data_IF_226572160747
#
_entry.id   IF_226572160747
#
_cell.length_a   1.000
_cell.length_b   1.000
_cell.length_c   1.000
_cell.angle_alpha   90.00
_cell.angle_beta   90.00
_cell.angle_gamma   90.00
#
_symmetry.space_group_name_H-M   'P 1'
#
loop_
_entity.id
_entity.type
_entity.pdbx_description
1 polymer ?
#
# COMPACT_ATOMS: atom_id res chain seq x y z
N UNK A 1 -18.05 -5.39 49.92
CA UNK A 1 -18.43 -5.55 49.01
C UNK A 1 -17.89 -5.73 47.28
N UNK A 2 -17.46 -6.81 47.48
CA UNK A 2 -16.15 -7.37 45.84
C UNK A 2 -17.20 -6.60 45.00
N UNK A 3 -16.38 -5.49 44.39
CA UNK A 3 -16.39 -5.07 42.85
C UNK A 3 -16.25 -6.40 42.23
N UNK A 4 -17.11 -7.04 41.45
CA UNK A 4 -16.70 -8.07 40.58
C UNK A 4 -16.28 -7.34 38.91
N UNK A 5 -15.14 -7.28 39.09
CA UNK A 5 -14.98 -6.56 37.97
C UNK A 5 -14.61 -8.00 36.30
N UNK A 6 -15.24 -7.54 35.56
CA UNK A 6 -15.19 -8.29 34.29
C UNK A 6 -14.87 -7.80 33.53
N UNK A 7 -13.98 -8.37 32.14
CA UNK A 7 -13.23 -7.91 30.79
C UNK A 7 -14.25 -8.11 29.92
N UNK A 8 -14.56 -7.28 29.20
CA UNK A 8 -15.38 -7.19 27.80
C UNK A 8 -14.78 -8.18 26.83
N UNK A 9 -15.42 -8.89 26.50
CA UNK A 9 -15.17 -9.96 25.61
C UNK A 9 -14.41 -9.48 24.24
N UNK A 10 -14.74 -8.30 23.70
CA UNK A 10 -15.04 -7.57 22.15
C UNK A 10 -13.92 -6.44 22.51
N UNK A 11 -13.12 -6.25 23.25
CA UNK A 11 -12.42 -5.12 23.28
C UNK A 11 -11.03 -5.76 24.28
N UNK A 12 -11.40 -6.41 25.34
CA UNK A 12 -10.72 -6.94 26.58
C UNK A 12 -10.41 -5.90 27.95
N UNK A 13 -11.18 -4.68 27.75
CA UNK A 13 -11.22 -3.68 28.18
C UNK A 13 -11.53 -3.93 29.76
N UNK A 14 -11.27 -3.81 31.31
CA UNK A 14 -11.95 -3.65 32.24
C UNK A 14 -13.28 -3.45 32.16
N UNK A 15 -14.72 -3.42 32.64
CA UNK A 15 -15.24 -3.15 33.11
C UNK A 15 -16.29 -3.34 34.64
N UNK A 16 -16.83 -2.88 34.86
CA UNK A 16 -18.18 -3.12 35.63
C UNK A 16 -18.69 -4.31 35.76
N UNK A 17 -19.16 -5.39 36.15
CA UNK A 17 -20.01 -6.41 36.28
C UNK A 17 -21.16 -6.14 35.97
N UNK A 18 -22.00 -4.84 36.67
CA UNK A 18 -23.34 -4.35 36.42
C UNK A 18 -23.14 -2.90 35.02
N UNK A 19 -22.22 -3.25 34.46
CA UNK A 19 -22.40 -2.46 32.53
C UNK A 19 -22.86 -3.22 31.50
N UNK A 20 -23.93 -3.05 31.08
CA UNK A 20 -24.80 -3.10 30.52
C UNK A 20 -24.22 -3.37 28.59
N UNK A 21 -23.55 -2.75 28.92
CA UNK A 21 -22.40 -1.82 27.81
C UNK A 21 -21.64 -1.41 28.01
N UNK A 22 -20.32 -1.65 27.33
CA UNK A 22 -19.00 -1.88 27.39
C UNK A 22 -19.15 -0.11 26.92
N UNK A 23 -18.41 0.60 28.11
CA UNK A 23 -17.85 2.60 27.03
C UNK A 23 -17.15 2.32 26.08
N UNK A 24 -15.91 1.54 26.14
CA UNK A 24 -14.98 1.72 24.92
C UNK A 24 -15.17 1.38 23.65
N UNK A 25 -16.03 0.11 23.86
CA UNK A 25 -16.42 -0.48 22.43
C UNK A 25 -18.33 -0.10 22.63
N UNK A 26 -19.19 0.18 23.20
CA UNK A 26 -20.52 -0.21 22.55
C UNK A 26 -20.97 -1.62 22.50
N UNK A 27 -20.20 -2.57 22.84
CA UNK A 27 -20.82 -3.94 22.44
C UNK A 27 -21.76 -4.10 24.05
N UNK A 28 -22.79 -4.99 24.11
CA UNK A 28 -23.53 -5.65 24.85
C UNK A 28 -23.03 -6.54 26.14
N UNK A 29 -22.84 -6.58 27.14
CA UNK A 29 -22.05 -7.31 28.50
C UNK A 29 -23.11 -8.52 28.39
N UNK A 30 -22.38 -9.69 28.25
CA UNK A 30 -23.52 -10.81 28.20
C UNK A 30 -23.44 -11.63 29.85
N UNK A 31 -22.89 -11.17 30.44
CA UNK A 31 -22.80 -11.42 31.89
C UNK A 31 -23.87 -11.01 32.62
N UNK A 32 -24.45 -9.96 31.84
CA UNK A 32 -25.42 -8.99 32.63
C UNK A 32 -27.06 -10.39 32.12
N UNK A 33 -26.49 -11.13 31.33
CA UNK A 33 -27.64 -11.37 30.47
C UNK A 33 -28.63 -12.97 31.18
N UNK A 34 -27.05 -13.77 32.14
CA UNK A 34 -27.35 -14.81 32.80
C UNK A 34 -28.50 -14.79 34.16
N UNK A 35 -28.73 -13.61 34.49
CA UNK A 35 -29.39 -13.31 35.67
C UNK A 35 -31.33 -12.81 35.44
N UNK A 36 -31.77 -13.13 33.96
CA UNK A 36 -33.03 -13.14 33.77
C UNK A 36 -33.44 -14.56 33.83
N UNK A 37 -34.22 -14.56 34.84
CA UNK A 37 -35.53 -15.91 35.26
C UNK A 37 -35.94 -16.30 33.73
N UNK A 38 -35.94 -17.38 32.65
CA UNK A 38 -36.83 -17.84 32.02
C UNK A 38 -38.26 -17.60 32.26
N UNK A 39 -39.33 -16.63 31.30
CA UNK A 39 -40.61 -16.48 31.60
C UNK A 39 -41.24 -16.91 30.36
N UNK A 40 -41.81 -17.77 30.20
CA UNK A 40 -43.31 -17.97 29.66
C UNK A 40 -43.55 -18.12 27.47
N UNK A 41 -43.19 -19.13 27.11
CA UNK A 41 -44.07 -19.30 26.03
C UNK A 41 -44.32 -18.39 24.99
N UNK A 42 -44.29 -18.47 23.95
CA UNK A 42 -45.26 -17.85 22.63
C UNK A 42 -44.73 -18.60 21.47
N UNK A 43 -45.55 -19.54 20.91
CA UNK A 43 -45.89 -19.95 19.61
C UNK A 43 -46.47 -18.64 18.92
N UNK A 44 -45.64 -17.92 17.53
CA UNK A 44 -46.27 -17.55 17.17
C UNK A 44 -45.56 -18.13 15.47
N UNK A 45 -46.31 -18.66 14.59
CA UNK A 45 -46.15 -18.68 13.19
C UNK A 45 -46.56 -17.72 12.24
N UNK A 46 -45.83 -16.75 11.88
CA UNK A 46 -46.50 -15.45 11.24
C UNK A 46 -45.01 -15.51 10.16
N UNK A 47 -45.69 -15.12 9.43
CA UNK A 47 -44.51 -15.17 7.59
C UNK A 47 -43.25 -14.76 7.66
N UNK A 48 -42.26 -14.94 7.02
CA UNK A 48 -41.84 -14.25 5.53
C UNK A 48 -41.35 -12.91 5.49
N UNK A 49 -39.70 -13.61 6.32
CA UNK A 49 -38.88 -12.20 6.34
C UNK A 49 -37.12 -13.19 6.00
N UNK A 50 -36.91 -13.66 5.23
CA UNK A 50 -35.17 -14.28 4.91
C UNK A 50 -34.25 -13.10 4.99
N UNK A 51 -34.23 -12.83 6.80
CA UNK A 51 -33.21 -12.09 7.31
C UNK A 51 -31.86 -13.72 7.37
N UNK A 52 -31.21 -13.37 5.98
CA UNK A 52 -30.30 -14.28 6.33
C UNK A 52 -29.23 -14.44 7.12
N UNK A 53 -29.59 -15.28 8.32
CA UNK A 53 -28.88 -15.89 9.58
C UNK A 53 -27.73 -16.14 8.81
N UNK A 54 -26.51 -15.19 7.94
CA UNK A 54 -25.48 -15.90 8.22
C UNK A 54 -24.73 -15.62 9.26
N UNK A 55 -25.01 -16.87 10.26
CA UNK A 55 -23.90 -17.29 11.91
C UNK A 55 -23.36 -17.61 11.12
N UNK A 56 -21.93 -17.38 10.32
CA UNK A 56 -20.48 -18.17 10.01
C UNK A 56 -19.59 -17.30 10.56
N UNK A 57 -18.59 -17.59 11.61
CA UNK A 57 -17.34 -16.85 12.00
C UNK A 57 -16.46 -16.12 10.85
N UNK A 58 -16.95 -14.71 10.83
CA UNK A 58 -16.25 -14.01 10.25
C UNK A 58 -15.06 -13.40 10.68
N UNK A 59 -14.13 -14.31 10.94
CA UNK A 59 -12.95 -13.69 11.63
C UNK A 59 -13.30 -11.64 11.10
N UNK A 60 -13.20 -11.33 12.41
CA UNK A 60 -13.38 -9.25 12.37
C UNK A 60 -12.13 -8.89 11.91
N UNK A 61 -11.57 -9.30 10.57
CA UNK A 61 -10.67 -8.60 9.89
C UNK A 61 -10.88 -7.12 10.08
N UNK A 62 -10.43 -6.53 11.04
CA UNK A 62 -9.98 -5.35 10.71
C UNK A 62 -9.51 -4.25 9.56
N UNK A 63 -10.24 -3.82 9.06
CA UNK A 63 -10.22 -2.80 7.84
C UNK A 63 -8.82 -2.66 7.43
N UNK A 64 -8.76 -2.83 6.47
CA UNK A 64 -6.85 -2.16 5.82
C UNK A 64 -6.90 -1.02 6.38
N UNK A 65 -5.91 -0.58 6.60
CA UNK A 65 -5.15 1.05 6.88
C UNK A 65 -5.42 1.76 5.65
N UNK A 66 -5.98 3.05 5.37
CA UNK A 66 -5.90 4.19 4.75
C UNK A 66 -4.56 4.69 4.31
N UNK A 67 -3.04 4.47 5.70
CA UNK A 67 -2.42 4.67 5.13
C UNK A 67 -1.43 4.56 4.24
N UNK A 68 -1.82 3.51 3.39
CA UNK A 68 -0.79 3.09 2.61
C UNK A 68 -0.89 3.46 1.26
N UNK A 69 -1.74 4.80 0.96
CA UNK A 69 -1.39 5.75 0.13
C UNK A 69 -0.50 6.32 0.43
N UNK A 70 -0.01 7.12 0.96
CA UNK A 70 0.81 7.56 1.52
C UNK A 70 2.43 6.86 1.06
N UNK A 71 2.33 5.42 0.93
CA UNK A 71 3.40 4.14 1.01
C UNK A 71 3.44 4.40 -0.71
N UNK A 72 1.89 4.42 -1.33
CA UNK A 72 2.23 5.08 -3.17
C UNK A 72 3.26 5.93 -3.30
N UNK A 73 2.23 7.20 -2.71
CA UNK A 73 3.19 8.52 -2.93
C UNK A 73 4.49 8.73 -2.47
N UNK A 74 5.14 8.44 -1.50
CA UNK A 74 6.36 7.79 -0.95
C UNK A 74 7.30 7.40 -2.57
N UNK A 75 6.41 5.87 -2.43
CA UNK A 75 7.34 5.22 -4.18
C UNK A 75 7.60 5.76 -5.12
N UNK A 76 6.52 6.26 -5.59
CA UNK A 76 6.73 7.60 -6.77
C UNK A 76 7.32 8.50 -6.69
N UNK A 77 7.50 9.52 -5.50
CA UNK A 77 8.83 10.53 -5.25
C UNK A 77 9.84 9.75 -4.84
N UNK A 78 10.51 8.60 -4.86
CA UNK A 78 11.25 7.67 -4.83
C UNK A 78 11.80 7.45 -6.41
N UNK A 79 11.18 7.42 -7.34
CA UNK A 79 11.12 6.89 -8.22
C UNK A 79 11.43 7.82 -9.50
N UNK A 80 10.81 9.13 -8.89
CA UNK A 80 11.06 10.60 -9.95
C UNK A 80 12.53 10.84 -9.33
N UNK A 81 12.94 10.76 -8.14
CA UNK A 81 14.06 10.90 -8.07
C UNK A 81 15.32 10.40 -7.89
N UNK A 82 14.95 9.12 -8.59
CA UNK A 82 15.81 8.02 -9.32
C UNK A 82 16.17 8.81 -10.82
N UNK A 83 14.98 8.98 -11.53
CA UNK A 83 14.91 9.52 -12.71
C UNK A 83 15.78 10.96 -12.62
N UNK A 84 15.69 12.08 -11.87
CA UNK A 84 16.67 13.15 -11.82
C UNK A 84 17.66 12.63 -11.52
N UNK A 85 18.44 11.66 -10.73
CA UNK A 85 19.49 11.93 -10.36
C UNK A 85 20.44 10.57 -11.60
N UNK A 86 19.29 9.84 -12.53
CA UNK A 86 20.27 9.39 -13.27
C UNK A 86 20.34 10.74 -14.75
N UNK A 87 18.94 11.20 -14.86
CA UNK A 87 19.46 12.43 -16.10
C UNK A 87 20.53 13.57 -15.77
N UNK A 88 20.76 13.70 -14.31
CA UNK A 88 21.91 14.03 -14.20
C UNK A 88 23.45 13.66 -14.39
N UNK A 89 23.53 12.19 -14.05
CA UNK A 89 24.38 11.00 -14.71
C UNK A 89 24.62 11.17 -16.00
N UNK A 90 23.83 11.33 -16.80
CA UNK A 90 23.89 10.96 -17.99
C UNK A 90 24.20 12.27 -18.40
N UNK A 91 23.36 13.84 -18.40
CA UNK A 91 24.24 14.73 -18.42
C UNK A 91 25.52 15.23 -17.83
N UNK A 92 26.17 14.51 -17.57
CA UNK A 92 27.69 14.97 -16.56
C UNK A 92 28.55 13.99 -17.47
N UNK A 93 27.89 12.54 -18.23
CA UNK A 93 28.81 11.95 -19.12
C UNK A 93 28.70 12.63 -20.83
N UNK A 94 27.75 12.95 -21.29
CA UNK A 94 27.57 13.79 -22.46
C UNK A 94 28.43 15.13 -22.17
N UNK A 95 28.69 15.59 -21.00
CA UNK A 95 30.16 16.85 -20.89
C UNK A 95 31.28 16.41 -21.12
N UNK A 96 31.74 15.26 -20.92
CA UNK A 96 32.99 14.52 -21.29
C UNK A 96 33.06 14.83 -22.56
N UNK A 97 31.90 14.49 -23.75
CA UNK A 97 32.30 14.37 -24.97
C UNK A 97 32.62 15.66 -25.58
N UNK A 98 32.27 16.37 -24.56
CA UNK A 98 32.15 18.17 -25.34
C UNK A 98 33.32 18.99 -24.72
N UNK A 99 34.49 17.97 -24.36
CA UNK A 99 35.60 18.23 -23.93
C UNK A 99 35.93 18.38 -21.89
N UNK A 100 34.46 18.27 -21.60
CA UNK A 100 34.69 18.59 -20.00
C UNK A 100 35.95 17.29 -19.60
N UNK A 101 35.98 17.67 -18.49
CA UNK A 101 37.22 16.91 -17.28
C UNK A 101 36.20 15.64 -17.23
N UNK A 102 37.26 14.21 -16.98
CA UNK A 102 37.11 12.95 -16.78
C UNK A 102 36.72 13.12 -15.29
N UNK A 103 37.64 13.77 -14.32
CA UNK A 103 37.06 13.67 -12.54
C UNK A 103 36.04 13.93 -12.27
N UNK A 104 35.38 15.16 -13.26
CA UNK A 104 34.04 15.84 -12.85
C UNK A 104 33.00 14.56 -13.34
N UNK A 105 33.19 14.39 -14.15
CA UNK A 105 31.96 13.16 -14.35
C UNK A 105 32.32 11.67 -13.56
N UNK A 106 33.65 11.65 -13.24
CA UNK A 106 33.82 10.07 -12.39
C UNK A 106 33.46 10.47 -11.08
N UNK A 107 32.85 11.94 -10.23
CA UNK A 107 32.77 11.83 -9.04
C UNK A 107 31.19 11.68 -9.65
N UNK A 108 30.04 12.48 -10.58
CA UNK A 108 28.94 12.66 -10.66
C UNK A 108 28.13 11.00 -10.79
N UNK A 109 29.05 9.96 -11.35
CA UNK A 109 28.71 8.44 -11.59
C UNK A 109 28.95 8.01 -10.04
N UNK A 110 30.03 8.29 -9.43
CA UNK A 110 30.07 7.77 -8.31
C UNK A 110 29.06 8.22 -6.93
N UNK A 111 28.35 9.55 -7.09
CA UNK A 111 27.39 9.73 -6.74
C UNK A 111 25.90 9.26 -7.06
N UNK A 112 25.64 9.06 -8.22
CA UNK A 112 24.70 7.98 -8.43
C UNK A 112 24.68 6.29 -8.65
N UNK A 113 25.93 5.88 -8.42
CA UNK A 113 25.96 4.96 -7.86
C UNK A 113 25.44 4.95 -6.39
N UNK A 114 26.27 5.93 -5.49
CA UNK A 114 26.52 5.59 -3.81
C UNK A 114 24.97 6.49 -3.29
N UNK A 115 24.52 7.07 -3.72
CA UNK A 115 23.22 7.64 -3.56
C UNK A 115 21.88 7.06 -4.21
N UNK A 116 22.11 7.09 -5.76
CA UNK A 116 21.14 6.64 -6.40
C UNK A 116 20.70 5.16 -6.36
N UNK A 117 21.96 4.20 -6.07
CA UNK A 117 21.49 3.02 -5.70
C UNK A 117 20.77 2.45 -4.59
N UNK A 118 20.92 3.00 -3.84
CA UNK A 118 20.19 2.41 -2.28
C UNK A 118 18.63 3.04 -2.27
N UNK A 119 18.48 4.21 -2.78
CA UNK A 119 17.36 5.10 -3.07
C UNK A 119 16.48 4.08 -4.03
N UNK A 120 17.12 3.27 -5.11
CA UNK A 120 16.13 2.83 -5.96
C UNK A 120 16.12 1.14 -5.52
N UNK A 121 17.10 0.86 -4.61
CA UNK A 121 16.26 -0.61 -3.80
C UNK A 121 14.89 -0.41 -2.90
N UNK A 122 15.60 0.74 -2.06
CA UNK A 122 14.34 1.22 -0.75
C UNK A 122 13.07 1.57 -2.13
N UNK A 123 12.87 2.28 -3.64
CA UNK A 123 11.54 2.33 -4.04
C UNK A 123 11.25 1.13 -5.26
N UNK A 124 11.96 0.40 -4.96
CA UNK A 124 11.97 -1.38 -5.34
C UNK A 124 11.10 -1.86 -3.84
N UNK A 125 11.40 -1.82 -2.82
CA UNK A 125 10.82 -2.74 -2.25
C UNK A 125 9.28 -2.00 -1.51
N UNK A 126 9.25 -0.79 -1.71
CA UNK A 126 8.55 0.31 -1.28
C UNK A 126 7.25 0.68 -1.62
N UNK A 127 7.41 0.60 -3.35
CA UNK A 127 6.60 0.71 -4.07
C UNK A 127 5.11 -0.19 -4.61
N UNK A 128 5.87 -1.83 -4.60
CA UNK A 128 5.29 -3.10 -4.67
C UNK A 128 4.28 -3.24 -3.70
N UNK A 129 5.20 -3.19 -2.01
CA UNK A 129 4.36 -3.31 -0.81
C UNK A 129 3.39 -2.35 -0.51
N UNK A 130 3.24 -1.27 -1.11
CA UNK A 130 2.47 -0.03 -1.13
C UNK A 130 1.13 -0.38 -2.02
N UNK A 131 1.17 -1.13 -3.62
CA UNK A 131 0.47 -1.13 -3.68
C UNK A 131 -0.07 -2.22 -3.37
N UNK A 132 0.19 -3.30 -3.39
CA UNK A 132 -0.54 -4.00 -2.16
C UNK A 132 -1.12 -4.09 -1.90
N UNK A 133 -0.68 -3.32 -0.45
CA UNK A 133 -1.87 -3.17 0.50
C UNK A 133 -2.90 -1.91 0.33
N UNK A 134 -2.39 -1.33 -0.94
CA UNK A 134 -3.74 -0.22 -0.99
C UNK A 134 -4.77 -0.78 -2.21
N UNK A 135 -4.25 -1.65 -2.93
CA UNK A 135 -5.11 -2.45 -3.59
C UNK A 135 -6.34 -3.87 -2.95
N UNK A 136 -5.78 -3.74 -1.87
CA UNK A 136 -7.12 -4.50 -1.15
C UNK A 136 -7.67 -3.63 0.01
N UNK A 137 -7.73 -2.24 0.18
CA UNK A 137 -7.93 -1.29 0.91
C UNK A 137 -8.76 -0.88 -0.29
N UNK A 138 -8.78 -0.65 -1.53
CA UNK A 138 -9.70 0.10 -2.60
C UNK A 138 -10.39 -0.86 -3.06
N UNK A 139 -10.23 -2.05 -3.15
CA UNK A 139 -11.29 -3.45 -3.10
C UNK A 139 -11.99 -3.59 -1.99
N UNK A 140 -11.69 -3.48 -0.87
CA UNK A 140 -12.80 -3.34 0.18
C UNK A 140 -13.59 -1.86 0.28
N UNK A 141 -13.00 -1.01 -0.40
CA UNK A 141 -13.76 0.26 0.03
C UNK A 141 -14.71 0.49 -0.99
N UNK A 142 -14.24 0.01 -2.21
CA UNK A 142 -15.38 0.18 -3.73
C UNK A 142 -15.25 -0.85 -4.28
N UNK A 143 -16.51 -1.04 -5.12
CA UNK A 143 -16.70 -2.24 -6.23
C UNK A 143 -15.35 -2.19 -7.02
N UNK A 144 -14.52 -0.78 -7.41
CA UNK A 144 -13.00 -0.92 -7.89
C UNK A 144 -12.15 -2.76 -7.87
N UNK A 145 -12.09 -3.50 -8.44
CA UNK A 145 -11.11 -4.71 -8.32
C UNK A 145 -9.60 -4.55 -8.89
N UNK A 146 -8.69 -3.43 -8.58
CA UNK A 146 -7.61 -3.27 -9.69
C UNK A 146 -7.10 -4.90 -9.27
N UNK A 147 -6.68 -5.59 -10.72
CA UNK A 147 -5.83 -6.51 -10.46
C UNK A 147 -4.75 -6.45 -9.86
N UNK A 148 -4.45 -6.95 -8.44
CA UNK A 148 -3.49 -6.41 -7.64
C UNK A 148 -2.47 -7.21 -8.14
N UNK A 149 -2.01 -8.66 -8.90
CA UNK A 149 -0.94 -9.06 -9.49
C UNK A 149 -0.47 -8.49 -10.79
N UNK A 150 -1.31 -6.95 -11.37
CA UNK A 150 -0.87 -6.37 -12.63
C UNK A 150 0.34 -5.26 -12.05
N UNK A 151 -0.51 -4.65 -10.66
CA UNK A 151 0.24 -3.59 -10.34
C UNK A 151 1.45 -4.07 -9.57
N UNK A 152 1.19 -5.10 -9.08
CA UNK A 152 2.22 -5.20 -7.56
C UNK A 152 3.85 -5.82 -8.58
N UNK A 153 3.00 -6.56 -9.68
CA UNK A 153 4.10 -7.13 -10.91
C UNK A 153 4.72 -6.14 -12.11
N UNK A 154 4.12 -5.64 -12.24
CA UNK A 154 4.98 -4.32 -12.86
C UNK A 154 5.65 -3.20 -11.99
N UNK A 155 5.39 -3.30 -10.79
CA UNK A 155 6.21 -2.50 -9.79
C UNK A 155 7.34 -3.17 -8.99
N UNK A 156 7.39 -4.40 -9.75
CA UNK A 156 8.48 -5.25 -8.99
C UNK A 156 8.97 -5.68 -10.17
N UNK A 157 8.66 -6.25 -11.40
CA UNK A 157 9.48 -6.31 -12.11
C UNK A 157 10.08 -5.24 -13.44
N UNK A 158 9.30 -4.12 -12.87
CA UNK A 158 9.87 -2.73 -13.72
C UNK A 158 11.32 -2.63 -13.53
N UNK A 159 12.44 -2.55 -12.62
CA UNK A 159 13.68 -2.48 -12.51
C UNK A 159 14.20 -3.65 -13.03
N UNK A 160 13.61 -4.98 -13.28
CA UNK A 160 14.35 -5.78 -14.18
C UNK A 160 14.56 -5.76 -15.81
N UNK A 161 13.03 -5.08 -16.10
CA UNK A 161 12.74 -4.90 -16.98
C UNK A 161 13.87 -3.33 -17.84
N UNK A 162 13.61 -2.75 -17.00
CA UNK A 162 14.88 -1.34 -16.95
C UNK A 162 16.05 -1.83 -17.56
N UNK A 163 16.62 -3.03 -16.42
CA UNK A 163 18.28 -3.38 -16.64
C UNK A 163 18.46 -3.86 -18.09
N UNK A 164 17.29 -4.72 -18.00
CA UNK A 164 17.12 -5.42 -19.65
C UNK A 164 17.40 -4.70 -20.21
N UNK A 165 16.43 -3.87 -20.35
CA UNK A 165 15.95 -2.59 -21.59
C UNK A 165 17.63 -2.23 -21.92
N UNK A 166 18.01 -1.39 -20.24
CA UNK A 166 19.85 -0.76 -20.61
C UNK A 166 20.03 -1.56 -21.23
N UNK A 167 20.50 -2.76 -20.95
CA UNK A 167 21.40 -3.49 -21.41
C UNK A 167 21.42 -3.73 -23.05
N UNK A 168 19.87 -4.28 -22.97
CA UNK A 168 20.07 -4.70 -24.57
C UNK A 168 20.10 -3.13 -25.96
N UNK A 169 19.85 -2.04 -25.10
CA UNK A 169 20.05 -0.68 -26.32
C UNK A 169 21.61 -0.22 -25.88
N UNK A 170 22.13 -0.43 -24.65
CA UNK A 170 23.40 -0.37 -24.64
C UNK A 170 24.49 -1.30 -26.29
N UNK A 171 23.72 -2.58 -26.41
CA UNK A 171 24.69 -2.85 -27.45
C UNK A 171 24.24 -2.03 -28.67
N UNK A 172 22.90 -1.35 -29.36
CA UNK A 172 22.75 -1.09 -29.74
C UNK A 172 22.98 0.21 -29.92
N UNK A 173 23.22 1.13 -29.03
CA UNK A 173 23.15 2.58 -29.05
C UNK A 173 24.70 3.17 -28.01
N UNK A 174 25.60 2.15 -27.74
CA UNK A 174 26.70 2.25 -26.94
C UNK A 174 26.36 2.35 -25.24
N UNK A 175 27.31 3.25 -24.80
CA UNK A 175 26.89 3.84 -23.32
C UNK A 175 25.35 4.92 -23.00
N UNK A 176 25.23 5.40 -24.74
CA UNK A 176 23.30 6.01 -24.60
C UNK A 176 22.48 5.29 -24.42
N UNK A 177 22.38 4.54 -25.13
CA UNK A 177 20.97 3.02 -24.72
C UNK A 177 21.23 2.59 -23.55
N UNK A 178 21.83 2.61 -22.18
CA UNK A 178 22.14 2.17 -20.96
C UNK A 178 21.04 3.23 -20.61
N UNK A 179 21.23 4.55 -20.52
CA UNK A 179 20.23 5.63 -20.09
C UNK A 179 19.39 5.57 -20.10
N UNK A 180 18.82 5.21 -21.71
CA UNK A 180 17.32 5.88 -22.34
C UNK A 180 16.44 4.34 -21.57
N UNK A 181 17.19 3.18 -21.64
CA UNK A 181 16.23 2.06 -20.51
C UNK A 181 16.39 2.20 -19.32
N UNK A 182 17.00 2.65 -18.54
CA UNK A 182 17.38 3.14 -17.15
C UNK A 182 16.21 4.20 -16.58
N UNK A 183 16.33 5.68 -17.61
CA UNK A 183 15.38 6.05 -17.20
C UNK A 183 13.86 6.60 -17.80
N UNK A 184 13.87 5.91 -19.12
CA UNK A 184 12.60 5.25 -19.21
C UNK A 184 11.53 5.07 -18.53
N UNK A 185 11.93 3.83 -18.00
CA UNK A 185 11.09 2.38 -16.95
C UNK A 185 10.81 3.49 -15.38
N UNK A 186 11.61 4.13 -14.64
CA UNK A 186 11.53 4.81 -13.59
C UNK A 186 10.27 5.74 -13.67
N UNK A 187 10.17 6.62 -15.09
CA UNK A 187 8.58 7.20 -15.68
C UNK A 187 7.73 7.05 -15.72
N UNK A 188 7.76 5.79 -15.93
CA UNK A 188 6.84 4.98 -16.82
C UNK A 188 5.96 4.24 -15.46
N UNK A 189 7.02 3.92 -14.57
CA UNK A 189 6.49 3.45 -13.32
C UNK A 189 5.75 4.28 -12.09
N UNK A 190 6.31 5.87 -11.96
CA UNK A 190 5.88 7.37 -11.66
C UNK A 190 4.55 7.42 -12.34
N UNK A 191 4.50 7.69 -14.00
CA UNK A 191 3.11 7.73 -14.30
C UNK A 191 2.18 7.03 -14.47
N UNK A 192 2.36 5.14 -14.42
CA UNK A 192 1.36 4.51 -13.66
C UNK A 192 1.11 4.77 -12.08
N UNK A 193 1.96 5.12 -11.01
CA UNK A 193 1.41 5.57 -10.20
C UNK A 193 0.60 6.52 -10.01
N UNK A 194 0.98 7.75 -10.31
CA UNK A 194 -0.13 8.81 -10.61
C UNK A 194 -1.13 8.57 -11.09
N UNK A 195 -1.37 7.87 -11.99
CA UNK A 195 -2.30 7.05 -12.78
C UNK A 195 -3.64 6.40 -11.96
N UNK A 196 -2.86 5.67 -11.16
CA UNK A 196 -3.56 4.83 -9.99
C UNK A 196 -4.09 5.98 -8.95
N UNK A 197 -3.39 6.58 -8.66
CA UNK A 197 -3.69 7.80 -7.30
C UNK A 197 -4.55 8.49 -7.71
N UNK A 198 -4.40 8.76 -8.98
CA UNK A 198 -5.95 9.66 -9.60
C UNK A 198 -6.74 9.00 -9.39
N UNK A 199 -6.76 7.78 -10.18
CA UNK A 199 -8.17 6.94 -10.33
C UNK A 199 -8.65 6.61 -8.51
N UNK A 200 -8.03 6.38 -7.56
CA UNK A 200 -7.94 5.97 -6.16
C UNK A 200 -9.00 7.56 -5.83
N UNK A 201 -8.21 8.51 -5.93
CA UNK A 201 -9.13 9.32 -5.15
C UNK A 201 -10.30 10.17 -5.62
N UNK A 202 -10.90 9.38 -7.23
CA UNK A 202 -12.20 9.77 -7.40
C UNK A 202 -12.95 8.81 -7.23
N UNK A 203 -12.36 8.05 -6.42
CA UNK A 203 -13.64 6.72 -5.79
C UNK A 203 -13.22 6.32 -4.50
N UNK A 204 -12.14 6.74 -4.20
CA UNK A 204 -12.45 7.42 -2.46
C UNK A 204 -12.03 8.71 -1.83
N UNK A 205 -13.23 9.20 -1.85
CA UNK A 205 -13.18 10.68 -1.11
C UNK A 205 -11.97 10.70 0.46
N UNK A 206 -11.43 11.77 0.19
CA UNK A 206 -10.14 11.35 1.66
C UNK A 206 -11.64 12.12 3.12
N UNK A 207 -11.62 11.72 3.76
CA UNK A 207 -13.10 11.60 4.87
C UNK A 207 -12.17 13.26 5.98
#
# INVERSE_FOLDING_TARGET
>A
MSVTEVYCRSCGERIKADAEICPNCGVRNQAHQGAQPARGGGRRRGAGGQQRAQGGAATQRSPPSDSWVYGVGVGTALWVIVAILQLRAMSAVQGIQGGGSPLAAGGQALTSLLVGGPIQLIAWVVLPIAFYYDSKYVAYATDWNPSTGLFVGIAALAPILSSLVGMVAMVAMGIQGMFVGSILVPLVVAGLAAYYLKRRYDLVPSE
#
